data_IF_177173889422
#
_entry.id   IF_177173889422
#
_cell.length_a   1.000
_cell.length_b   1.000
_cell.length_c   1.000
_cell.angle_alpha   90.00
_cell.angle_beta   90.00
_cell.angle_gamma   90.00
#
_symmetry.space_group_name_H-M   'P 1'
#
loop_
_entity.id
_entity.type
_entity.pdbx_description
1 polymer ?
#
# COMPACT_ATOMS: atom_id res chain seq x y z
N UNK A 1 5.58 -69.61 -2.91
CA UNK A 1 6.11 -68.85 -3.62
C UNK A 1 5.31 -67.20 -3.52
N UNK A 2 6.27 -66.53 -4.02
CA UNK A 2 5.09 -65.03 -3.75
C UNK A 2 4.21 -64.74 -4.57
N UNK A 3 3.14 -63.62 -3.76
CA UNK A 3 2.62 -62.36 -4.48
C UNK A 3 3.29 -61.08 -4.79
N UNK A 4 2.99 -60.96 -5.66
CA UNK A 4 3.47 -59.46 -5.85
C UNK A 4 2.66 -58.77 -7.76
N UNK A 5 1.51 -58.86 -7.73
CA UNK A 5 1.08 -57.99 -8.65
C UNK A 5 0.77 -56.05 -8.03
N UNK A 6 2.19 -55.44 -8.49
CA UNK A 6 1.76 -54.14 -7.74
C UNK A 6 0.69 -53.64 -8.80
N UNK A 7 0.13 -53.04 -8.76
CA UNK A 7 -0.99 -52.18 -9.65
C UNK A 7 -0.53 -50.59 -9.37
N UNK A 8 -0.10 -50.07 -10.22
CA UNK A 8 -0.04 -48.72 -10.03
C UNK A 8 -0.88 -47.72 -10.33
N UNK A 9 -1.17 -46.55 -9.59
CA UNK A 9 -1.87 -45.42 -10.19
C UNK A 9 -2.88 -45.30 -9.98
N UNK A 10 -2.88 -44.02 -9.02
CA UNK A 10 -3.56 -42.87 -9.46
C UNK A 10 -3.39 -41.58 -8.31
N UNK A 11 -2.84 -40.71 -8.68
CA UNK A 11 -1.87 -39.96 -7.95
C UNK A 11 -2.78 -38.93 -8.43
N UNK A 12 -4.10 -38.41 -8.24
CA UNK A 12 -4.68 -37.48 -8.64
C UNK A 12 -3.95 -35.77 -7.81
N UNK A 13 -3.61 -35.26 -8.91
CA UNK A 13 -2.82 -34.05 -8.47
C UNK A 13 -4.07 -32.97 -8.40
N UNK A 14 -4.76 -32.74 -7.30
CA UNK A 14 -5.49 -31.49 -7.29
C UNK A 14 -4.93 -30.24 -7.59
N UNK A 15 -4.50 -30.35 -8.67
CA UNK A 15 -4.09 -28.70 -8.63
C UNK A 15 -4.87 -27.87 -7.86
N UNK A 16 -4.81 -26.97 -6.71
CA UNK A 16 -4.76 -26.16 -6.74
C UNK A 16 -4.52 -24.98 -7.52
N UNK A 17 -5.15 -24.62 -8.45
CA UNK A 17 -5.45 -22.87 -8.85
C UNK A 17 -5.23 -22.00 -7.99
N UNK A 18 -4.39 -22.18 -6.98
CA UNK A 18 -4.54 -20.81 -6.31
C UNK A 18 -4.03 -19.56 -7.39
N UNK A 19 -5.04 -19.08 -7.54
CA UNK A 19 -4.92 -18.15 -8.83
C UNK A 19 -4.46 -16.88 -7.64
N UNK A 20 -2.79 -16.98 -7.84
CA UNK A 20 -1.71 -15.92 -7.76
C UNK A 20 -2.89 -14.23 -9.05
N UNK A 21 -3.88 -14.18 -8.13
CA UNK A 21 -4.31 -12.87 -8.41
C UNK A 21 -2.93 -11.97 -8.63
N UNK A 22 -2.46 -11.75 -9.79
CA UNK A 22 -1.69 -10.54 -10.07
C UNK A 22 -1.85 -9.09 -8.88
N UNK A 23 -1.74 -9.54 -7.82
CA UNK A 23 -2.17 -7.54 -7.30
C UNK A 23 -2.17 -6.48 -8.30
N UNK A 24 -4.01 -6.29 -8.52
CA UNK A 24 -3.86 -5.39 -9.49
C UNK A 24 -3.96 -3.50 -8.82
N UNK A 25 -3.25 -3.10 -9.58
CA UNK A 25 -3.14 -1.41 -8.68
C UNK A 25 -3.87 -0.83 -8.86
N UNK A 26 -5.30 -1.76 -9.69
CA UNK A 26 -6.58 -1.12 -10.11
C UNK A 26 -7.32 -1.22 -8.47
N UNK A 27 -7.32 -1.97 -7.88
CA UNK A 27 -7.57 -2.10 -6.43
C UNK A 27 -7.38 -1.25 -5.31
N UNK A 28 -6.82 -0.76 -5.95
CA UNK A 28 -6.45 0.61 -5.43
C UNK A 28 -7.39 1.64 -5.06
N UNK A 29 -7.56 2.36 -4.09
CA UNK A 29 -8.27 3.83 -4.40
C UNK A 29 -7.44 4.74 -5.26
N UNK A 30 -8.25 5.09 -5.80
CA UNK A 30 -7.76 6.47 -6.73
C UNK A 30 -7.78 7.90 -5.53
N UNK A 31 -6.54 8.38 -6.57
CA UNK A 31 -6.16 9.51 -5.26
C UNK A 31 -7.22 11.01 -5.52
N UNK A 32 -8.38 11.23 -5.99
CA UNK A 32 -9.31 11.80 -6.09
C UNK A 32 -10.49 11.14 -4.80
N UNK A 33 -10.27 10.20 -4.32
CA UNK A 33 -11.17 9.57 -3.48
C UNK A 33 -10.26 9.30 -1.92
N UNK A 34 -9.03 9.85 -1.82
CA UNK A 34 -8.16 9.66 -0.15
C UNK A 34 -8.56 11.10 -0.37
N UNK A 35 -9.12 11.08 1.38
CA UNK A 35 -9.00 12.16 2.15
C UNK A 35 -7.57 12.20 2.54
N UNK A 36 -7.52 13.34 3.22
CA UNK A 36 -6.32 13.87 4.29
C UNK A 36 -6.80 14.36 5.36
N UNK A 37 -6.27 14.57 6.42
CA UNK A 37 -6.67 15.25 8.03
C UNK A 37 -5.33 15.27 8.86
N UNK A 38 -5.07 16.58 9.18
CA UNK A 38 -3.97 16.87 10.07
C UNK A 38 -3.80 15.32 11.31
N UNK A 39 -2.87 14.98 11.45
CA UNK A 39 -2.53 13.69 12.35
C UNK A 39 -1.06 13.74 13.78
N UNK A 40 -1.43 13.79 14.78
CA UNK A 40 -0.41 13.76 15.44
C UNK A 40 -0.03 12.76 16.73
N UNK A 41 1.08 11.91 16.62
CA UNK A 41 1.05 10.98 17.49
C UNK A 41 2.34 11.42 18.12
N UNK A 42 2.13 11.43 19.79
CA UNK A 42 3.32 11.85 20.74
C UNK A 42 4.24 10.93 21.02
N UNK A 43 4.00 9.55 20.66
CA UNK A 43 4.98 8.86 21.10
C UNK A 43 5.82 8.55 20.14
N UNK A 44 5.50 9.17 18.71
CA UNK A 44 7.33 9.61 17.70
C UNK A 44 7.68 10.65 18.07
N UNK A 45 7.82 11.54 19.28
CA UNK A 45 8.61 12.91 19.30
C UNK A 45 8.31 13.38 19.00
N UNK A 46 9.48 13.50 18.23
CA UNK A 46 10.18 15.25 17.03
C UNK A 46 9.38 15.06 15.99
N UNK A 47 8.71 13.50 15.68
CA UNK A 47 8.12 13.31 14.15
C UNK A 47 6.61 13.33 14.76
N UNK A 48 5.93 13.78 15.58
CA UNK A 48 4.55 13.03 15.92
C UNK A 48 4.08 13.78 14.82
N UNK A 49 3.86 15.40 14.44
CA UNK A 49 2.94 15.41 13.45
C UNK A 49 3.43 15.19 11.62
N UNK A 50 2.18 15.17 11.33
CA UNK A 50 1.94 14.47 10.01
C UNK A 50 0.50 14.90 9.46
N UNK A 51 0.01 13.43 8.88
CA UNK A 51 -1.10 13.42 8.07
C UNK A 51 -1.91 12.21 8.52
N UNK A 52 -2.76 11.98 8.33
CA UNK A 52 -3.73 10.56 8.11
C UNK A 52 -4.57 10.37 6.90
N UNK A 53 -4.60 9.43 6.58
CA UNK A 53 -5.21 9.53 4.88
C UNK A 53 -6.32 8.36 4.91
N UNK A 54 -7.50 8.89 4.38
CA UNK A 54 -8.62 7.64 4.49
C UNK A 54 -9.56 7.63 3.43
N UNK A 55 -9.41 6.38 2.73
CA UNK A 55 -10.43 6.06 1.69
C UNK A 55 -11.41 5.06 1.74
N UNK A 56 -12.35 5.11 0.88
CA UNK A 56 -13.43 3.97 0.85
C UNK A 56 -13.10 3.36 -0.81
N UNK A 57 -12.74 2.02 -1.02
CA UNK A 57 -12.57 1.78 -2.53
C UNK A 57 -13.28 0.36 -2.16
N UNK A 58 -13.68 -0.30 -3.30
CA UNK A 58 -13.79 -1.48 -3.30
C UNK A 58 -14.40 -2.22 -2.41
N UNK A 59 -15.16 -1.52 -1.83
CA UNK A 59 -16.52 -2.06 -0.65
C UNK A 59 -14.82 -1.96 0.96
N UNK A 60 -14.11 -1.58 1.05
CA UNK A 60 -12.92 -1.55 1.72
C UNK A 60 -12.62 -0.28 2.21
N UNK A 61 -12.21 -0.16 3.66
CA UNK A 61 -11.95 0.89 4.15
C UNK A 61 -10.44 0.86 4.27
N UNK A 62 -9.90 1.94 3.34
CA UNK A 62 -8.45 2.07 3.23
C UNK A 62 -8.03 3.52 4.67
N UNK A 63 -6.72 3.33 5.30
CA UNK A 63 -6.20 4.00 5.85
C UNK A 63 -4.32 3.78 6.03
N UNK A 64 -4.43 5.14 6.28
CA UNK A 64 -2.40 5.24 6.19
C UNK A 64 -2.07 6.86 7.18
N UNK A 65 -0.74 6.45 7.50
CA UNK A 65 0.09 7.34 8.02
C UNK A 65 1.27 8.05 7.21
N UNK A 66 1.13 9.35 7.42
CA UNK A 66 2.87 9.58 7.51
C UNK A 66 3.15 10.77 8.45
N UNK A 67 4.22 10.42 9.15
CA UNK A 67 4.55 11.44 9.97
C UNK A 67 5.66 11.99 9.64
N UNK A 68 6.14 13.18 10.59
CA UNK A 68 7.55 13.49 10.11
C UNK A 68 7.43 14.75 9.08
N UNK A 69 6.18 14.95 8.55
CA UNK A 69 6.05 15.68 7.65
C UNK A 69 5.00 17.03 7.32
N UNK A 70 5.18 18.11 7.44
CA UNK A 70 4.36 18.99 7.24
C UNK A 70 3.82 19.44 5.82
N UNK A 71 4.18 18.01 5.00
CA UNK A 71 3.65 17.93 3.46
C UNK A 71 2.32 17.07 3.03
N UNK A 72 1.19 17.41 3.60
CA UNK A 72 0.34 16.59 2.92
C UNK A 72 0.53 16.43 1.11
N UNK A 73 0.40 15.23 1.18
CA UNK A 73 0.84 14.18 0.01
C UNK A 73 -0.11 13.96 -1.53
N UNK A 74 -1.60 14.64 -1.16
CA UNK A 74 -2.77 15.05 -1.74
C UNK A 74 -2.42 16.37 -2.10
N UNK A 75 -1.16 17.27 -1.95
CA UNK A 75 -1.25 18.45 -2.88
C UNK A 75 -1.28 18.07 -4.24
N UNK A 76 -1.51 18.67 -5.12
CA UNK A 76 -1.31 18.57 -6.62
C UNK A 76 -0.05 18.48 -7.21
N UNK A 77 0.64 19.04 -6.61
CA UNK A 77 2.09 19.47 -6.66
C UNK A 77 2.96 18.45 -6.50
N UNK A 78 2.48 17.28 -6.25
CA UNK A 78 3.14 15.76 -5.98
C UNK A 78 2.68 14.52 -6.07
N UNK A 79 1.43 15.07 -7.71
CA UNK A 79 0.98 14.29 -8.80
C UNK A 79 1.18 12.39 -8.29
N UNK A 80 0.80 12.22 -6.63
CA UNK A 80 0.60 11.33 -6.20
C UNK A 80 0.15 10.12 -6.90
N UNK A 81 0.33 9.09 -7.03
CA UNK A 81 -0.32 8.06 -8.15
C UNK A 81 0.08 6.71 -7.33
N UNK A 82 -0.55 5.80 -7.58
CA UNK A 82 -0.60 4.39 -7.23
C UNK A 82 0.67 4.10 -8.25
N UNK A 83 1.41 2.66 -7.21
CA UNK A 83 2.93 2.53 -8.10
C UNK A 83 2.47 0.68 -7.31
N UNK A 84 1.90 0.39 -6.59
CA UNK A 84 2.13 -1.37 -6.06
C UNK A 84 1.02 -1.22 -5.18
N UNK A 85 0.28 -2.57 -5.59
CA UNK A 85 -0.23 -3.43 -4.43
C UNK A 85 0.47 -4.40 -4.07
N UNK A 86 0.39 -4.97 -2.90
CA UNK A 86 0.79 -6.16 -2.54
C UNK A 86 -0.44 -6.70 -1.44
N UNK A 87 -0.14 -7.93 -0.99
CA UNK A 87 -1.47 -8.82 -0.54
C UNK A 87 -0.64 -9.76 0.98
N UNK A 88 -0.44 -9.82 1.85
CA UNK A 88 0.06 -10.49 2.87
C UNK A 88 -0.64 -10.55 3.80
N UNK A 89 -0.19 -11.60 4.62
CA UNK A 89 -1.32 -11.78 6.33
C UNK A 89 -2.46 -11.33 6.04
N UNK A 90 -3.28 -11.82 4.93
CA UNK A 90 -4.93 -11.06 5.04
C UNK A 90 -4.96 -9.46 5.37
N UNK A 91 -3.54 -8.80 4.42
CA UNK A 91 -3.57 -7.23 4.98
C UNK A 91 -3.29 -7.16 3.02
N UNK A 92 -4.25 -6.43 2.88
CA UNK A 92 -3.78 -5.51 1.49
C UNK A 92 -3.49 -4.15 2.07
N UNK A 93 -2.26 -3.65 1.12
CA UNK A 93 -1.71 -2.48 1.32
C UNK A 93 -1.29 -1.95 -0.25
N UNK A 94 -1.55 -0.48 -0.84
CA UNK A 94 -1.49 0.39 -1.78
C UNK A 94 -0.53 1.18 -1.65
N UNK A 95 0.83 0.89 -2.37
CA UNK A 95 1.43 1.72 -2.23
C UNK A 95 1.76 2.84 -3.31
N UNK A 96 1.95 4.57 -3.16
CA UNK A 96 1.83 5.75 -3.59
C UNK A 96 2.85 6.03 -3.43
N UNK A 97 3.44 6.58 -4.61
CA UNK A 97 4.50 7.89 -5.10
C UNK A 97 3.97 8.73 -5.60
N UNK A 98 5.00 9.85 -5.54
CA UNK A 98 4.61 10.98 -6.28
C UNK A 98 6.29 12.11 -6.92
N UNK A 99 5.70 12.86 -7.53
CA UNK A 99 6.90 13.56 -7.84
C UNK A 99 7.71 14.54 -6.46
N UNK A 100 8.88 14.40 -7.04
CA UNK A 100 9.92 15.10 -5.75
C UNK A 100 9.87 16.63 -5.77
N UNK A 101 9.36 17.19 -4.62
CA UNK A 101 9.50 18.91 -5.01
C UNK A 101 10.43 19.74 -3.93
N UNK A 102 10.91 20.74 -4.77
CA UNK A 102 12.09 21.26 -4.12
C UNK A 102 11.87 22.68 -3.85
N UNK A 103 11.90 23.12 -2.18
CA UNK A 103 11.55 24.16 -1.82
C UNK A 103 12.58 25.15 -0.86
N UNK A 104 12.39 26.10 -0.96
CA UNK A 104 13.17 26.73 -0.14
C UNK A 104 14.04 27.69 -0.75
N UNK A 105 15.53 28.71 0.13
CA UNK A 105 15.98 29.59 -0.31
C UNK A 105 17.43 28.67 -0.72
N UNK A 106 17.80 29.55 -2.02
CA UNK A 106 19.46 28.86 -2.48
C UNK A 106 19.98 28.45 -1.33
N UNK A 107 20.58 26.80 -1.76
CA UNK A 107 21.62 26.60 -0.50
C UNK A 107 20.90 25.74 0.77
N UNK A 108 19.62 26.06 1.26
CA UNK A 108 18.64 25.76 2.20
C UNK A 108 17.80 24.70 1.42
N UNK A 109 17.59 23.88 0.79
CA UNK A 109 16.56 23.55 0.18
C UNK A 109 16.22 22.11 0.84
N UNK A 110 15.08 22.03 1.18
CA UNK A 110 13.87 20.74 1.78
C UNK A 110 13.77 20.24 0.48
N UNK A 111 13.69 18.73 0.61
CA UNK A 111 13.22 17.44 -0.65
C UNK A 111 12.30 17.12 0.17
N UNK A 112 10.73 17.04 -0.25
CA UNK A 112 9.74 16.47 -0.53
C UNK A 112 9.53 15.43 -1.33
N UNK A 113 9.41 14.10 -0.52
CA UNK A 113 9.40 13.07 -1.89
C UNK A 113 8.42 12.39 -1.16
N UNK A 114 7.22 12.03 -1.92
CA UNK A 114 5.95 11.82 -1.23
C UNK A 114 5.92 10.24 -1.62
N UNK A 115 5.43 9.70 -0.21
CA UNK A 115 5.65 8.11 -0.06
C UNK A 115 4.32 7.71 0.68
N UNK A 116 3.40 6.95 0.36
CA UNK A 116 1.90 6.62 1.02
C UNK A 116 2.33 5.34 0.87
N UNK A 117 1.43 4.71 1.67
CA UNK A 117 0.59 3.59 2.15
C UNK A 117 -0.77 3.40 2.86
N UNK A 118 -1.43 2.98 1.93
CA UNK A 118 -2.92 2.66 2.56
C UNK A 118 -3.27 0.97 2.95
N UNK A 119 -3.36 1.16 3.62
CA UNK A 119 -4.34 -0.52 4.21
C UNK A 119 -5.44 -0.62 4.35
N UNK A 120 -5.50 -1.94 4.16
CA UNK A 120 -7.10 -2.58 3.63
C UNK A 120 -6.86 -3.60 4.90
N UNK A 121 -7.99 -4.42 5.47
CA UNK A 121 -8.47 -5.85 5.78
C UNK A 121 -9.14 -6.45 4.62
N UNK A 122 -8.07 -7.49 4.24
CA UNK A 122 -8.19 -8.81 2.76
C UNK A 122 -10.12 -8.98 3.09
#
# INVERSE_FOLDING_TARGET
MMHSKIAIGALVFMALTGQTLAADISSCPDVSAIKSSPYSDPALGTFADGFKYEASSNGKKWEGVTAGTDDDYLDPKYKLKAEGFNQANGKLTCIYGGEAVKAGEPGKEVYSNPFLKLHAPE
#
